data_IF_430091105954
#
_entry.id   IF_430091105954
#
_cell.length_a   1.000
_cell.length_b   1.000
_cell.length_c   1.000
_cell.angle_alpha   90.00
_cell.angle_beta   90.00
_cell.angle_gamma   90.00
#
_symmetry.space_group_name_H-M   'P 1'
#
loop_
_entity.id
_entity.type
_entity.pdbx_description
1 polymer ?
#
# COMPACT_ATOMS: atom_id res chain seq x y z
N UNK A 1 -17.06 -2.84 -36.98
CA UNK A 1 -15.66 -1.93 -37.16
C UNK A 1 -15.66 -1.29 -35.53
N UNK A 2 -14.14 -1.07 -35.57
CA UNK A 2 -13.83 -0.39 -34.42
C UNK A 2 -13.87 0.98 -34.88
N UNK A 3 -14.12 2.12 -34.16
CA UNK A 3 -14.12 3.39 -34.62
C UNK A 3 -13.11 3.73 -35.00
N UNK A 4 -11.69 3.64 -34.96
CA UNK A 4 -10.67 4.10 -35.62
C UNK A 4 -10.18 3.91 -37.01
N UNK A 5 -10.83 1.94 -37.62
CA UNK A 5 -10.94 1.96 -38.87
C UNK A 5 -11.21 2.23 -39.88
N UNK A 6 -12.74 2.81 -39.41
CA UNK A 6 -13.36 3.52 -40.07
C UNK A 6 -13.30 5.01 -40.28
N UNK A 7 -12.36 5.79 -39.35
CA UNK A 7 -11.94 6.85 -39.67
C UNK A 7 -10.77 7.38 -40.24
N UNK A 8 -9.78 6.08 -40.17
CA UNK A 8 -8.80 6.04 -41.37
C UNK A 8 -8.76 5.98 -42.32
N UNK A 9 -9.84 4.99 -42.61
CA UNK A 9 -10.80 4.69 -43.88
C UNK A 9 -11.50 6.26 -44.49
N UNK A 10 -11.60 6.95 -43.75
CA UNK A 10 -12.74 7.80 -44.16
C UNK A 10 -11.28 9.32 -44.11
N UNK A 11 -10.67 9.33 -43.50
CA UNK A 11 -9.33 10.42 -44.14
C UNK A 11 -8.35 9.75 -45.45
N UNK A 12 -7.92 8.82 -45.24
CA UNK A 12 -7.56 7.92 -46.65
C UNK A 12 -8.09 8.77 -47.74
N UNK A 13 -9.40 8.38 -47.81
CA UNK A 13 -10.98 8.86 -48.69
C UNK A 13 -10.66 10.21 -49.00
N UNK A 14 -10.59 11.16 -48.12
CA UNK A 14 -10.48 12.09 -47.85
C UNK A 14 -9.64 12.83 -48.82
N UNK A 15 -8.30 12.64 -48.88
CA UNK A 15 -6.64 12.47 -49.50
C UNK A 15 -6.53 12.06 -51.09
N UNK A 16 -8.07 10.47 -51.77
CA UNK A 16 -7.52 10.46 -52.19
C UNK A 16 -6.53 9.33 -52.49
N UNK A 17 -5.90 8.92 -51.07
CA UNK A 17 -4.15 7.97 -51.34
C UNK A 17 -5.10 6.38 -51.51
N UNK A 18 -4.22 5.82 -51.71
CA UNK A 18 -4.29 4.42 -51.62
C UNK A 18 -3.53 4.15 -50.46
N UNK A 19 -3.79 2.67 -50.74
CA UNK A 19 -3.89 2.32 -48.69
C UNK A 19 -1.87 1.58 -48.81
N UNK A 20 -1.38 1.55 -50.21
CA UNK A 20 -0.15 1.51 -50.50
C UNK A 20 0.75 2.67 -49.73
N UNK A 21 0.00 3.63 -50.41
CA UNK A 21 0.60 5.49 -50.57
C UNK A 21 0.65 5.72 -48.96
N UNK A 22 -0.49 5.90 -48.57
CA UNK A 22 -0.55 6.00 -46.93
C UNK A 22 0.14 5.59 -46.27
N UNK A 23 -0.09 3.81 -46.38
CA UNK A 23 1.30 3.44 -45.22
C UNK A 23 3.01 3.78 -45.31
N UNK A 24 3.41 3.94 -46.47
CA UNK A 24 4.49 4.78 -46.81
C UNK A 24 4.24 6.00 -46.38
N UNK A 25 4.05 7.23 -46.57
CA UNK A 25 3.65 8.02 -45.88
C UNK A 25 3.67 8.19 -44.32
N UNK A 26 2.93 7.38 -43.73
CA UNK A 26 2.73 7.13 -42.50
C UNK A 26 3.96 6.63 -41.98
N UNK A 27 4.79 5.66 -42.20
CA UNK A 27 5.96 4.97 -41.80
C UNK A 27 5.52 3.37 -41.17
N UNK A 28 4.71 2.87 -42.02
CA UNK A 28 4.47 1.42 -41.39
C UNK A 28 3.73 0.64 -42.63
N UNK A 29 4.03 -0.27 -42.24
CA UNK A 29 3.62 -1.93 -43.70
C UNK A 29 2.31 -1.59 -43.87
N UNK A 30 2.16 -1.65 -44.92
CA UNK A 30 0.39 -1.71 -45.53
C UNK A 30 0.10 -2.78 -45.52
N UNK A 31 0.49 -3.88 -44.68
CA UNK A 31 -0.11 -5.10 -44.04
C UNK A 31 -0.74 -4.53 -43.21
N UNK A 32 0.22 -4.03 -42.23
CA UNK A 32 -0.69 -3.44 -41.09
C UNK A 32 -1.64 -2.35 -41.15
N UNK A 33 -1.39 -1.43 -41.89
CA UNK A 33 -2.55 -0.34 -42.42
C UNK A 33 -3.86 -1.33 -42.72
N UNK A 34 -3.69 -2.41 -43.49
CA UNK A 34 -5.04 -2.62 -43.50
C UNK A 34 -5.46 -3.50 -42.54
N UNK A 35 -4.74 -4.00 -41.32
CA UNK A 35 -5.36 -4.74 -40.60
C UNK A 35 -5.91 -3.63 -39.21
N UNK A 36 -5.41 -2.31 -39.30
CA UNK A 36 -5.94 -1.32 -38.51
C UNK A 36 -7.37 -1.27 -39.31
N UNK A 37 -7.20 -0.80 -40.71
CA UNK A 37 -8.71 0.07 -41.23
C UNK A 37 -9.54 -1.33 -40.74
N UNK A 38 -9.14 -2.60 -41.05
CA UNK A 38 -10.33 -3.84 -40.63
C UNK A 38 -10.70 -4.07 -38.94
N UNK A 39 -9.88 -3.37 -38.38
CA UNK A 39 -10.22 -3.34 -36.77
C UNK A 39 -9.48 -4.58 -36.31
N UNK A 40 -8.86 -5.07 -36.83
CA UNK A 40 -7.77 -6.94 -36.46
C UNK A 40 -6.99 -6.40 -35.82
N UNK A 41 -6.66 -5.31 -35.35
CA UNK A 41 -5.05 -5.14 -34.46
C UNK A 41 -5.30 -3.33 -34.02
N UNK A 42 -4.82 -3.66 -32.55
CA UNK A 42 -4.84 -2.28 -31.70
C UNK A 42 -3.45 -2.07 -32.41
N UNK A 43 -2.94 -0.18 -32.73
CA UNK A 43 -2.19 0.24 -32.82
C UNK A 43 -1.52 0.72 -31.29
N UNK A 44 -0.06 0.48 -31.70
CA UNK A 44 0.62 1.77 -30.43
C UNK A 44 0.88 3.18 -30.28
N UNK A 45 0.81 3.28 -29.36
CA UNK A 45 1.20 4.87 -29.18
C UNK A 45 1.74 5.84 -29.97
N UNK A 46 3.14 4.95 -30.27
CA UNK A 46 3.91 5.59 -31.88
C UNK A 46 3.11 5.82 -33.21
N UNK A 47 2.30 4.58 -33.60
CA UNK A 47 1.87 4.39 -34.39
C UNK A 47 0.84 5.45 -34.52
N UNK A 48 -0.06 5.92 -33.83
CA UNK A 48 -1.47 6.72 -33.49
C UNK A 48 -0.15 8.12 -33.47
N UNK A 49 0.62 8.49 -33.02
CA UNK A 49 1.35 9.32 -33.06
C UNK A 49 2.13 9.74 -34.41
N UNK A 50 2.40 8.88 -35.31
CA UNK A 50 2.71 8.79 -36.40
C UNK A 50 1.47 8.99 -38.00
N UNK A 51 0.39 8.36 -37.54
CA UNK A 51 -1.16 8.55 -38.07
C UNK A 51 -1.54 10.13 -37.77
N UNK A 52 -1.19 10.81 -36.44
CA UNK A 52 -2.04 11.89 -35.39
C UNK A 52 -0.96 12.59 -37.12
N UNK A 53 0.02 12.80 -36.75
CA UNK A 53 1.02 13.66 -37.72
C UNK A 53 0.62 13.86 -39.26
N UNK A 54 0.67 12.71 -39.81
CA UNK A 54 0.48 12.49 -40.83
C UNK A 54 -0.83 13.09 -41.66
N UNK A 55 -2.25 12.55 -41.00
CA UNK A 55 -3.07 12.76 -41.00
C UNK A 55 -4.02 13.99 -40.51
N UNK A 56 -2.66 15.17 -39.88
CA UNK A 56 -2.85 16.09 -39.25
C UNK A 56 -4.59 16.48 -38.04
N UNK A 57 -4.75 15.33 -37.93
CA UNK A 57 -5.77 14.84 -36.62
C UNK A 57 -5.22 14.55 -35.53
N UNK A 58 -5.94 14.66 -34.56
CA UNK A 58 -5.72 14.41 -33.01
C UNK A 58 -6.32 12.93 -32.56
N UNK A 59 -5.63 12.18 -33.46
CA UNK A 59 -6.36 10.09 -33.42
C UNK A 59 -6.17 9.26 -31.87
N UNK A 60 -5.78 10.15 -31.05
CA UNK A 60 -4.91 10.00 -29.97
C UNK A 60 -6.54 9.87 -28.48
N UNK A 61 -8.18 10.26 -28.93
CA UNK A 61 -9.32 9.20 -28.70
C UNK A 61 -9.15 7.57 -29.03
N UNK A 62 -8.50 7.26 -30.01
CA UNK A 62 -8.85 6.03 -30.31
C UNK A 62 -7.51 5.43 -30.33
N UNK A 63 -6.66 5.79 -28.81
CA UNK A 63 -5.88 5.11 -28.35
C UNK A 63 -6.53 3.92 -27.32
N UNK A 64 -6.24 2.66 -27.64
CA UNK A 64 -6.28 1.87 -26.44
C UNK A 64 -5.59 2.89 -25.43
N UNK A 65 -5.97 3.39 -24.67
CA UNK A 65 -6.06 3.78 -23.12
C UNK A 65 -5.14 2.09 -22.77
N UNK A 66 -4.16 2.11 -22.99
CA UNK A 66 -3.31 1.92 -22.15
C UNK A 66 -3.46 2.51 -20.54
N UNK A 67 -4.47 2.44 -20.07
CA UNK A 67 -4.95 3.21 -18.85
C UNK A 67 -3.77 2.91 -18.20
N UNK A 68 -2.75 3.67 -18.27
CA UNK A 68 -1.60 3.83 -17.45
C UNK A 68 -2.27 3.78 -16.07
N UNK A 69 -2.90 2.59 -15.59
CA UNK A 69 -3.23 2.58 -13.99
C UNK A 69 -2.23 1.93 -13.37
N UNK A 70 -1.25 3.36 -13.35
CA UNK A 70 0.03 3.21 -12.00
C UNK A 70 -1.96 3.47 -11.00
N UNK A 71 -1.54 2.75 -10.27
CA UNK A 71 -2.49 3.26 -9.21
C UNK A 71 -2.48 3.92 -8.31
N UNK A 72 -3.02 4.84 -8.96
CA UNK A 72 -2.56 6.33 -8.31
C UNK A 72 -3.57 5.58 -6.55
N UNK A 73 -2.90 5.38 -5.90
CA UNK A 73 -2.99 4.66 -4.59
C UNK A 73 -4.10 5.52 -4.29
N UNK A 74 -5.14 5.72 -3.84
CA UNK A 74 -6.45 6.83 -3.42
C UNK A 74 -6.29 7.17 -2.48
N UNK A 75 -6.17 8.14 -1.96
CA UNK A 75 -6.26 9.03 -0.62
C UNK A 75 -6.55 8.08 0.50
N UNK A 76 -7.68 7.99 0.50
CA UNK A 76 -8.39 6.64 1.19
C UNK A 76 -7.90 5.70 1.54
N UNK A 77 -6.99 4.72 0.55
CA UNK A 77 -6.51 3.59 0.59
C UNK A 77 -5.15 4.22 1.52
N UNK A 78 -4.34 4.75 0.79
CA UNK A 78 -3.30 5.41 2.37
C UNK A 78 -3.62 5.60 3.38
N UNK A 79 -4.41 6.39 4.05
CA UNK A 79 -5.07 6.51 4.79
C UNK A 79 -5.46 5.48 5.92
N UNK A 80 -6.34 4.02 4.78
CA UNK A 80 -6.62 2.90 5.58
C UNK A 80 -5.70 2.25 6.03
N UNK A 81 -4.40 2.43 5.08
CA UNK A 81 -3.63 0.79 5.29
C UNK A 81 -2.48 1.69 6.11
N UNK A 82 -2.55 3.11 6.61
CA UNK A 82 -1.76 3.39 7.88
C UNK A 82 -2.60 3.32 9.15
N UNK A 83 -3.55 3.68 8.94
CA UNK A 83 -4.21 3.46 10.11
C UNK A 83 -4.00 1.40 10.46
N UNK A 84 -4.19 0.56 9.66
CA UNK A 84 -4.36 -0.39 9.65
C UNK A 84 -2.63 -0.85 10.85
N UNK A 85 -1.76 -0.11 9.71
CA UNK A 85 -0.45 -0.46 10.08
C UNK A 85 -0.36 -0.21 11.63
N UNK A 86 -0.50 1.30 11.99
CA UNK A 86 -0.50 1.54 13.43
C UNK A 86 -1.02 0.67 14.45
N UNK A 87 -2.41 0.61 14.12
CA UNK A 87 -2.72 -0.56 14.57
C UNK A 87 -2.33 -1.44 14.89
N UNK A 88 -1.94 -2.52 14.47
CA UNK A 88 -1.03 -3.65 14.42
C UNK A 88 0.26 -3.19 15.20
N UNK A 89 0.99 -1.88 14.63
CA UNK A 89 2.41 -1.89 15.74
C UNK A 89 1.75 -1.51 17.51
N UNK A 90 0.98 -0.69 17.38
CA UNK A 90 -0.04 -0.43 19.10
C UNK A 90 -0.02 -2.07 19.61
N UNK A 91 -0.59 -2.73 18.54
CA UNK A 91 -0.78 -4.02 19.54
C UNK A 91 -0.09 -4.93 19.63
N UNK A 92 0.80 -5.22 18.83
CA UNK A 92 2.54 -5.67 18.69
C UNK A 92 3.03 -5.33 20.43
N UNK A 93 3.22 -3.94 20.29
CA UNK A 93 4.00 -2.74 21.29
C UNK A 93 2.98 -4.00 22.94
N UNK A 94 1.59 -3.35 22.71
CA UNK A 94 0.83 -3.90 23.35
C UNK A 94 1.30 -5.34 24.40
N UNK A 95 1.00 -6.08 23.34
CA UNK A 95 1.29 -7.65 23.15
C UNK A 95 2.73 -8.51 23.91
N UNK A 96 3.65 -7.71 23.41
CA UNK A 96 5.07 -7.68 23.55
C UNK A 96 5.59 -7.21 24.98
N UNK A 97 4.98 -6.53 25.63
CA UNK A 97 5.40 -5.74 26.78
C UNK A 97 6.88 -4.89 26.33
N UNK A 98 6.69 -4.02 25.16
CA UNK A 98 7.70 -3.78 24.01
C UNK A 98 8.35 -2.30 25.13
N UNK A 99 7.47 -1.33 25.55
CA UNK A 99 7.47 -0.65 25.96
C UNK A 99 7.27 -0.17 27.44
N UNK A 100 6.30 -1.10 28.20
CA UNK A 100 5.90 -1.36 29.81
C UNK A 100 5.88 -2.54 30.13
N UNK A 101 7.07 -2.91 30.43
CA UNK A 101 7.01 -4.61 31.80
C UNK A 101 6.50 -4.86 32.38
N UNK A 102 5.87 -5.85 32.36
CA UNK A 102 4.46 -6.48 33.02
C UNK A 102 5.64 -7.38 34.45
N UNK A 103 6.90 -7.70 34.10
CA UNK A 103 7.40 -8.70 34.83
C UNK A 103 8.52 -7.62 35.80
N UNK A 104 8.50 -8.21 36.84
CA UNK A 104 9.29 -7.43 37.71
C UNK A 104 10.19 -7.84 38.96
N UNK A 105 11.19 -8.21 38.97
CA UNK A 105 12.44 -8.92 39.81
C UNK A 105 12.80 -8.42 41.00
N UNK A 106 12.25 -9.03 42.24
CA UNK A 106 12.78 -9.07 43.42
C UNK A 106 14.21 -9.39 44.05
N UNK A 107 15.07 -8.51 44.33
CA UNK A 107 16.30 -8.61 45.13
C UNK A 107 16.15 -8.58 46.35
N UNK A 108 16.97 -9.29 47.40
CA UNK A 108 17.53 -8.60 48.89
C UNK A 108 18.58 -9.15 48.82
N UNK A 109 19.11 -8.21 49.69
CA UNK A 109 20.85 -8.00 50.40
C UNK A 109 20.36 -8.22 51.96
N UNK A 110 21.17 -9.19 52.51
CA UNK A 110 21.34 -9.03 54.35
C UNK A 110 22.44 -8.41 54.59
N UNK A 111 22.49 -7.20 55.10
CA UNK A 111 23.13 -6.07 55.76
C UNK A 111 23.13 -5.97 57.03
N UNK A 112 23.95 -6.39 57.67
CA UNK A 112 24.21 -6.79 59.20
C UNK A 112 22.86 -7.14 59.78
N UNK A 113 22.03 -5.72 60.32
CA UNK A 113 20.66 -6.46 61.07
C UNK A 113 19.80 -5.96 59.70
N UNK A 114 20.04 -5.82 58.79
CA UNK A 114 18.66 -5.02 57.94
C UNK A 114 18.51 -6.29 56.64
N UNK A 115 17.46 -5.82 56.03
CA UNK A 115 17.25 -7.00 54.42
C UNK A 115 16.45 -5.17 53.95
N UNK A 116 17.79 -5.25 52.44
CA UNK A 116 17.53 -4.14 51.74
C UNK A 116 16.69 -5.11 50.78
N UNK A 117 15.83 -4.39 50.10
CA UNK A 117 14.97 -4.90 49.05
C UNK A 117 15.17 -3.85 47.96
N UNK A 118 15.18 -4.38 46.69
CA UNK A 118 15.59 -3.87 45.50
C UNK A 118 14.68 -4.39 44.13
N UNK A 119 13.73 -3.92 43.69
CA UNK A 119 13.24 -4.27 42.78
C UNK A 119 13.10 -3.56 41.46
N UNK A 120 13.42 -4.86 40.17
CA UNK A 120 14.00 -4.18 38.96
C UNK A 120 13.06 -4.77 37.63
N UNK A 121 12.79 -3.84 36.75
CA UNK A 121 12.42 -4.48 35.95
C UNK A 121 13.08 -5.18 34.57
N UNK A 122 14.58 -4.88 34.99
CA UNK A 122 15.55 -5.87 34.09
C UNK A 122 16.00 -7.10 35.10
N UNK A 123 15.86 -7.87 34.40
CA UNK A 123 17.02 -9.15 35.13
C UNK A 123 18.43 -9.32 35.41
N UNK A 124 18.76 -9.61 36.24
CA UNK A 124 20.26 -9.12 36.68
C UNK A 124 20.86 -10.50 37.38
N UNK A 125 20.69 -11.77 37.01
CA UNK A 125 21.31 -12.95 37.42
C UNK A 125 20.58 -13.21 38.34
N UNK A 126 20.93 -14.30 38.70
CA UNK A 126 20.75 -14.86 40.16
C UNK A 126 21.00 -14.20 41.40
N UNK A 127 22.43 -13.34 41.39
CA UNK A 127 23.12 -12.64 42.02
C UNK A 127 23.88 -11.51 41.62
N UNK A 128 23.73 -10.50 41.86
CA UNK A 128 24.29 -9.14 41.53
C UNK A 128 24.84 -8.67 42.49
N UNK A 129 26.10 -7.39 42.49
CA UNK A 129 26.74 -6.88 42.88
C UNK A 129 26.23 -5.49 42.85
N UNK A 130 26.13 -4.44 43.94
CA UNK A 130 26.00 -3.06 43.51
C UNK A 130 26.43 -2.48 44.81
N UNK A 131 27.81 -1.31 44.41
CA UNK A 131 28.34 -1.38 45.82
C UNK A 131 29.04 -2.52 46.54
N UNK A 132 28.91 -2.23 47.87
CA UNK A 132 29.67 -3.41 48.68
C UNK A 132 28.31 -4.58 48.95
N UNK A 133 27.41 -4.82 48.39
CA UNK A 133 26.21 -5.60 48.90
C UNK A 133 25.68 -6.47 47.47
N UNK A 134 25.68 -7.67 48.04
CA UNK A 134 25.27 -8.41 47.39
C UNK A 134 24.01 -8.70 47.62
N UNK A 135 23.17 -8.24 45.86
CA UNK A 135 21.87 -8.93 46.27
C UNK A 135 21.21 -10.44 45.85
N UNK A 136 20.36 -11.11 45.87
CA UNK A 136 20.02 -12.15 45.27
C UNK A 136 18.82 -12.56 45.01
N UNK A 137 18.20 -12.98 43.90
CA UNK A 137 16.82 -12.96 43.72
C UNK A 137 15.70 -14.04 44.74
N UNK A 138 14.99 -13.18 45.22
CA UNK A 138 14.11 -13.47 45.94
C UNK A 138 12.53 -13.76 45.20
N UNK A 139 12.32 -12.94 44.16
CA UNK A 139 10.95 -13.73 43.16
C UNK A 139 10.83 -13.21 41.83
N UNK A 140 9.90 -13.55 41.11
CA UNK A 140 9.90 -12.63 40.09
C UNK A 140 7.97 -12.03 40.69
N UNK A 141 7.74 -11.18 40.44
CA UNK A 141 5.96 -10.47 39.90
C UNK A 141 6.09 -9.99 39.13
N UNK A 142 5.02 -10.57 38.25
CA UNK A 142 4.04 -9.86 36.90
C UNK A 142 2.93 -9.41 37.42
N UNK A 143 3.16 -8.14 37.24
CA UNK A 143 2.01 -7.17 37.83
C UNK A 143 1.84 -6.45 36.24
N UNK A 144 0.32 -6.69 35.84
CA UNK A 144 -0.58 -6.36 34.68
C UNK A 144 -0.48 -4.37 34.64
N UNK A 145 0.39 -3.92 33.38
CA UNK A 145 0.15 -2.67 33.63
C UNK A 145 -0.66 -1.95 33.16
N UNK A 146 -1.59 -0.79 32.98
CA UNK A 146 -3.11 -0.27 32.87
C UNK A 146 -2.86 0.38 31.46
N UNK A 147 -1.47 1.08 31.19
CA UNK A 147 -0.62 1.52 30.01
C UNK A 147 -1.00 0.22 28.84
N UNK A 148 -0.60 -1.10 29.43
CA UNK A 148 -0.69 -2.07 27.88
C UNK A 148 -1.67 -2.33 27.80
N UNK A 149 -3.14 -2.08 28.71
CA UNK A 149 -4.36 -3.15 28.52
C UNK A 149 -5.15 -1.57 27.65
N UNK A 150 -4.51 0.01 27.96
CA UNK A 150 -4.89 1.05 26.98
C UNK A 150 -4.69 0.98 25.42
N UNK A 151 -3.01 0.45 25.46
CA UNK A 151 -2.54 0.29 24.17
C UNK A 151 -3.44 -0.56 23.40
N UNK A 152 -3.85 -1.83 23.53
CA UNK A 152 -4.53 -2.57 23.14
C UNK A 152 -5.49 -2.01 22.81
N UNK A 153 -6.02 -1.66 23.47
CA UNK A 153 -7.60 -0.78 23.56
C UNK A 153 -7.44 0.44 22.31
N UNK A 154 -6.79 0.97 22.12
CA UNK A 154 -6.62 1.98 21.14
C UNK A 154 -5.96 1.49 19.86
N UNK A 155 -5.22 0.08 20.13
CA UNK A 155 -5.09 -0.80 18.79
C UNK A 155 -6.00 -0.96 18.18
N UNK A 156 -6.89 -1.86 19.24
CA UNK A 156 -8.22 -2.30 18.49
C UNK A 156 -9.29 -1.24 17.42
N UNK A 157 -9.58 0.01 18.61
CA UNK A 157 -9.97 1.10 17.63
C UNK A 157 -9.69 1.77 16.74
N UNK A 158 -8.31 1.88 16.38
CA UNK A 158 -7.92 1.95 15.24
C UNK A 158 -8.20 1.09 14.44
N UNK A 159 -7.84 -0.32 14.20
CA UNK A 159 -8.26 -1.52 13.21
C UNK A 159 -9.84 -1.46 13.15
N UNK A 160 -10.83 -1.21 14.37
CA UNK A 160 -12.56 -0.87 13.54
C UNK A 160 -12.55 0.33 12.92
N UNK A 161 -11.94 1.15 13.03
CA UNK A 161 -12.19 2.36 12.18
C UNK A 161 -11.50 2.21 10.77
N UNK A 162 -10.72 1.34 11.01
CA UNK A 162 -10.12 1.15 9.30
C UNK A 162 -10.74 0.79 8.65
N UNK A 163 -11.53 -0.72 9.33
CA UNK A 163 -12.51 -1.61 8.58
C UNK A 163 -13.44 -0.97 8.32
N UNK A 164 -14.48 0.25 9.38
CA UNK A 164 -16.02 0.77 8.74
C UNK A 164 -15.53 2.20 7.60
N UNK A 165 -13.95 2.32 7.45
CA UNK A 165 -13.64 3.29 6.39
C UNK A 165 -13.61 2.44 4.97
N UNK A 166 -12.95 1.10 5.22
CA UNK A 166 -13.21 0.22 3.96
C UNK A 166 -14.66 0.12 3.43
N UNK A 167 -15.64 -0.50 4.80
CA UNK A 167 -16.51 -1.02 4.07
C UNK A 167 -17.22 -0.07 3.47
N UNK A 168 -17.68 1.18 4.02
CA UNK A 168 -17.75 2.74 3.34
C UNK A 168 -17.27 2.75 1.92
N UNK A 169 -16.26 2.46 1.94
CA UNK A 169 -15.60 2.79 0.46
C UNK A 169 -16.15 1.62 -0.58
N UNK A 170 -16.17 0.47 -0.20
CA UNK A 170 -17.15 -0.40 -0.40
C UNK A 170 -18.21 -0.55 -1.10
N UNK A 171 -18.99 0.05 -0.11
CA UNK A 171 -20.31 0.23 -0.37
C UNK A 171 -20.86 1.75 -1.56
N UNK A 172 -19.86 2.39 -1.25
CA UNK A 172 -19.71 3.54 -2.49
C UNK A 172 -19.63 3.40 -3.79
N UNK A 173 -18.43 2.13 -4.17
CA UNK A 173 -18.26 1.68 -5.34
C UNK A 173 -19.08 0.63 -5.59
N UNK A 174 -19.86 0.19 -4.96
CA UNK A 174 -21.36 -0.78 -5.32
C UNK A 174 -22.02 -0.13 -5.82
N UNK A 175 -22.60 1.01 -4.60
CA UNK A 175 -23.59 2.01 -5.30
C UNK A 175 -23.21 2.76 -7.25
N UNK A 176 -22.05 2.51 -7.19
CA UNK A 176 -22.03 3.15 -8.27
C UNK A 176 -21.64 2.46 -9.84
N UNK A 177 -21.95 1.08 -9.25
CA UNK A 177 -22.08 0.56 -10.32
C UNK A 177 -23.35 -0.25 -10.84
N UNK A 178 -24.01 0.10 -9.91
CA UNK A 178 -25.71 -0.26 -9.87
C UNK A 178 -26.51 0.67 -10.87
#
# INVERSE_FOLDING_TARGET
>A
MQPLGIELKRLRAARNWTQAYAAREIGIQQSYLSKLENGQFLPSEEVINKLSACYGTALTEFSPQTSQTTSKLSRCSLVVGGLLLCSLLLWLCGQFEIIYPETYFTYQAKEAQFWVVHVTELYQGERFVQGDVIYEIVGERRVSRFENRVLLVVAYLLAVTAVLLMLKKLCAKIRLRS
#
